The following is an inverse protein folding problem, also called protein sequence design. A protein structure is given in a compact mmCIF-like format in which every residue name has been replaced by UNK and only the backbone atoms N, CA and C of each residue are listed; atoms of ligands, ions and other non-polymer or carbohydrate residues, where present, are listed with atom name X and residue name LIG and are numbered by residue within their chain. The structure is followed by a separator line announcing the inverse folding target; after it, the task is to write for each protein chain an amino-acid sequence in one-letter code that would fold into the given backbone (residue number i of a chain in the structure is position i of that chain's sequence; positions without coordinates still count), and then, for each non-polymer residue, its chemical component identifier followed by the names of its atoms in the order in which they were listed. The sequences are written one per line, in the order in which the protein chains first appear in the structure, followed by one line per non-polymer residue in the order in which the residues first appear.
data_IF_068378627572
#
_entry.id   IF_068378627572
#
_cell.length_a   1.000
_cell.length_b   1.000
_cell.length_c   1.000
_cell.angle_alpha   90.00
_cell.angle_beta   90.00
_cell.angle_gamma   90.00
#
_symmetry.space_group_name_H-M   'P 1'
#
loop_
_entity.id
_entity.type
_entity.pdbx_description
1 polymer ?
#
# COMPACT_ATOMS: atom_id res chain seq x y z
N UNK A 1 -147.53 -8.37 53.84
CA UNK A 1 -146.07 -9.05 53.16
C UNK A 1 -145.51 -8.14 51.99
N UNK A 2 -144.92 -6.89 52.73
CA UNK A 2 -144.20 -5.84 51.60
C UNK A 2 -142.68 -5.23 51.42
N UNK A 3 -142.89 -5.49 53.32
CA UNK A 3 -141.83 -4.90 53.65
C UNK A 3 -140.52 -5.78 53.16
N UNK A 4 -140.50 -7.29 53.00
CA UNK A 4 -139.58 -7.97 51.89
C UNK A 4 -138.96 -7.57 50.49
N UNK A 5 -140.51 -7.43 49.95
CA UNK A 5 -139.77 -7.23 48.44
C UNK A 5 -139.24 -5.27 48.05
N UNK A 6 -139.59 -4.89 49.06
CA UNK A 6 -138.78 -3.38 48.74
C UNK A 6 -137.27 -3.28 49.20
N UNK A 7 -137.21 -4.17 50.69
CA UNK A 7 -135.68 -3.91 50.18
C UNK A 7 -134.43 -5.17 49.43
N UNK A 8 -135.21 -5.80 49.00
CA UNK A 8 -134.26 -7.04 47.95
C UNK A 8 -134.57 -6.14 46.20
N UNK A 9 -135.75 -5.41 46.20
CA UNK A 9 -135.47 -4.54 45.53
C UNK A 9 -134.18 -3.40 45.12
N UNK A 10 -134.50 -2.92 46.70
CA UNK A 10 -133.41 -1.35 46.35
C UNK A 10 -132.01 -2.29 46.67
N UNK A 11 -131.21 -3.52 47.21
CA UNK A 11 -130.53 -3.82 46.70
C UNK A 11 -129.89 -4.33 45.71
N UNK A 12 -130.92 -4.89 44.66
CA UNK A 12 -130.78 -5.62 43.54
C UNK A 12 -130.87 -4.58 42.54
N UNK A 13 -131.42 -3.46 42.41
CA UNK A 13 -131.07 -2.05 41.55
C UNK A 13 -130.81 -0.78 41.89
N UNK A 14 -130.19 -0.77 42.84
CA UNK A 14 -129.21 0.87 42.97
C UNK A 14 -128.11 0.23 43.73
N UNK A 15 -127.69 -0.82 44.46
CA UNK A 15 -126.41 -1.13 44.87
C UNK A 15 -125.45 -1.68 44.54
N UNK A 16 -126.11 -2.81 43.33
CA UNK A 16 -125.25 -3.78 43.02
C UNK A 16 -124.94 -3.62 41.59
N UNK A 17 -125.63 -2.61 40.98
CA UNK A 17 -125.27 -2.03 39.42
C UNK A 17 -124.04 -0.87 39.88
N UNK A 18 -123.91 0.37 41.02
CA UNK A 18 -123.69 1.22 41.03
C UNK A 18 -122.09 1.08 41.65
N UNK A 19 -122.17 -0.05 42.04
CA UNK A 19 -120.85 -0.48 43.11
C UNK A 19 -120.02 -1.25 41.87
N UNK A 20 -120.53 -2.16 41.09
CA UNK A 20 -120.24 -2.79 40.11
C UNK A 20 -119.41 -2.20 38.82
N UNK A 21 -120.09 -0.86 38.44
CA UNK A 21 -119.99 0.03 37.26
C UNK A 21 -118.74 1.01 37.89
N UNK A 22 -118.96 1.22 39.40
CA UNK A 22 -117.38 2.39 39.97
C UNK A 22 -116.42 1.27 40.44
N UNK A 23 -116.61 0.07 40.84
CA UNK A 23 -115.37 -0.99 40.52
C UNK A 23 -114.98 -1.15 39.57
N UNK A 24 -115.74 -1.29 38.14
CA UNK A 24 -115.04 -1.98 37.34
C UNK A 24 -114.46 -1.02 36.32
N UNK A 25 -115.18 0.45 36.51
CA UNK A 25 -114.17 1.58 35.57
C UNK A 25 -112.87 1.76 36.45
N UNK A 26 -113.19 1.95 37.94
CA UNK A 26 -111.78 2.48 38.41
C UNK A 26 -111.07 1.45 38.91
N UNK A 27 -110.99 0.19 38.77
CA UNK A 27 -110.10 -0.97 38.32
C UNK A 27 -109.43 -1.30 36.79
N UNK A 28 -110.67 -0.98 36.39
CA UNK A 28 -109.81 -0.90 34.32
C UNK A 28 -109.45 0.68 34.19
N UNK A 29 -109.46 1.55 34.48
CA UNK A 29 -108.89 2.70 34.19
C UNK A 29 -107.39 2.95 35.05
N UNK A 30 -107.40 2.33 36.64
CA UNK A 30 -106.31 2.13 37.56
C UNK A 30 -105.24 0.73 36.80
N UNK A 31 -106.00 -0.47 36.37
CA UNK A 31 -105.18 -1.36 35.88
C UNK A 31 -104.78 -0.75 34.74
N UNK A 32 -105.32 -0.12 33.52
CA UNK A 32 -105.13 -0.14 32.15
C UNK A 32 -103.88 1.23 32.76
N UNK A 33 -104.20 2.58 33.17
CA UNK A 33 -103.21 3.40 33.03
C UNK A 33 -102.13 3.02 34.09
N UNK A 34 -101.79 2.07 35.09
CA UNK A 34 -101.09 1.59 35.58
C UNK A 34 -100.01 0.89 35.01
N UNK A 35 -100.95 -0.52 34.44
CA UNK A 35 -100.00 -1.18 33.80
C UNK A 35 -99.47 -0.80 32.41
N UNK A 36 -100.36 -0.17 31.50
CA UNK A 36 -99.88 0.79 30.24
C UNK A 36 -98.91 1.75 30.62
N UNK A 37 -99.02 2.41 31.51
CA UNK A 37 -97.68 3.67 31.46
C UNK A 37 -96.78 2.77 32.12
N UNK A 38 -96.58 1.82 33.37
CA UNK A 38 -95.63 1.42 33.74
C UNK A 38 -94.88 0.23 32.88
N UNK A 39 -95.55 -0.52 31.98
CA UNK A 39 -95.12 -1.37 30.77
C UNK A 39 -94.76 -0.51 29.92
N UNK A 40 -95.16 0.38 29.60
CA UNK A 40 -94.74 0.74 27.79
C UNK A 40 -93.61 2.31 28.93
N UNK A 41 -93.21 2.41 29.80
CA UNK A 41 -92.43 3.48 30.36
C UNK A 41 -90.97 2.17 30.20
N UNK A 42 -91.42 1.33 31.14
CA UNK A 42 -90.33 -0.41 30.92
C UNK A 42 -89.80 -0.47 30.15
N UNK A 43 -90.39 -1.03 29.20
CA UNK A 43 -90.29 -1.38 27.64
C UNK A 43 -89.44 -0.54 27.41
N UNK A 44 -89.79 0.96 26.95
CA UNK A 44 -89.45 2.04 26.33
C UNK A 44 -87.75 2.76 26.85
N UNK A 45 -88.01 2.34 28.32
CA UNK A 45 -86.69 2.69 29.10
C UNK A 45 -85.89 1.25 28.80
N UNK A 46 -86.06 0.27 29.00
CA UNK A 46 -85.34 -0.69 28.64
C UNK A 46 -84.95 -0.78 26.60
N UNK A 47 -85.84 -0.54 26.16
CA UNK A 47 -85.00 -0.60 24.72
C UNK A 47 -84.34 0.52 24.37
N UNK A 48 -84.47 1.85 24.70
CA UNK A 48 -83.67 2.67 24.60
C UNK A 48 -82.22 2.27 25.10
N UNK A 49 -82.37 1.72 26.45
CA UNK A 49 -81.02 1.41 27.55
C UNK A 49 -80.09 1.12 26.84
N UNK A 50 -80.93 -0.54 26.19
CA UNK A 50 -80.05 -1.18 25.78
C UNK A 50 -79.46 -1.03 24.38
N UNK A 51 -80.33 -0.37 23.22
CA UNK A 51 -79.60 -0.17 21.86
C UNK A 51 -78.31 0.99 22.44
N UNK A 52 -78.79 2.21 23.43
CA UNK A 52 -77.98 3.52 24.07
C UNK A 52 -76.78 2.42 24.30
N UNK A 53 -76.76 1.55 25.27
CA UNK A 53 -75.20 0.96 25.78
C UNK A 53 -74.88 0.41 24.72
N UNK A 54 -75.41 -0.48 23.96
CA UNK A 54 -74.82 -1.65 22.66
C UNK A 54 -74.02 -0.67 21.98
N UNK A 55 -74.84 0.34 21.21
CA UNK A 55 -74.12 1.55 20.53
C UNK A 55 -72.83 2.40 21.11
N UNK A 56 -73.26 2.42 22.05
CA UNK A 56 -71.80 3.45 22.69
C UNK A 56 -70.69 2.42 23.06
N UNK A 57 -71.15 1.10 23.33
CA UNK A 57 -70.14 -0.15 23.48
C UNK A 57 -69.57 0.09 22.33
N UNK A 58 -70.45 -0.42 20.87
CA UNK A 58 -70.12 -0.72 19.52
C UNK A 58 -69.09 0.10 18.85
N UNK A 59 -69.53 1.38 19.18
CA UNK A 59 -68.63 2.90 18.48
C UNK A 59 -67.35 3.03 19.22
N UNK A 60 -67.64 3.29 20.78
CA UNK A 60 -66.51 3.25 21.66
C UNK A 60 -65.33 2.17 21.19
N UNK A 61 -65.21 0.74 21.23
CA UNK A 61 -64.84 -0.46 20.97
C UNK A 61 -64.08 0.05 19.24
N UNK A 62 -65.15 0.37 18.16
CA UNK A 62 -64.70 0.70 17.29
C UNK A 62 -63.47 1.50 16.78
N UNK A 63 -63.99 2.66 17.75
CA UNK A 63 -63.15 3.78 17.54
C UNK A 63 -61.56 3.44 18.40
N UNK A 64 -61.39 3.05 19.56
CA UNK A 64 -60.54 2.42 20.31
C UNK A 64 -59.77 1.02 19.92
N UNK A 65 -60.51 0.18 18.98
CA UNK A 65 -59.83 -0.74 17.75
C UNK A 65 -58.92 0.19 16.78
N UNK A 66 -59.73 1.30 16.48
CA UNK A 66 -59.08 1.47 14.93
C UNK A 66 -58.04 2.71 14.95
N UNK A 67 -57.90 3.31 16.72
CA UNK A 67 -57.14 4.28 16.97
C UNK A 67 -55.48 2.69 17.26
N UNK A 68 -56.15 2.30 18.10
CA UNK A 68 -54.70 1.35 18.88
C UNK A 68 -54.23 0.46 17.31
N UNK A 69 -54.89 0.27 16.26
CA UNK A 69 -54.56 -0.36 15.40
C UNK A 69 -53.34 0.26 14.49
N UNK A 70 -54.30 1.60 14.21
CA UNK A 70 -53.26 2.44 13.51
C UNK A 70 -52.03 2.95 14.36
N UNK A 71 -52.42 3.23 15.53
CA UNK A 71 -51.29 3.48 16.33
C UNK A 71 -50.05 2.77 16.04
N UNK A 72 -50.22 1.24 16.40
CA UNK A 72 -49.54 0.04 16.47
C UNK A 72 -48.98 -0.10 15.06
N UNK A 73 -49.52 0.17 14.17
CA UNK A 73 -49.16 -0.12 12.31
C UNK A 73 -47.81 0.84 12.32
N UNK A 74 -48.79 1.92 12.78
CA UNK A 74 -47.34 3.60 12.63
C UNK A 74 -46.04 3.15 13.37
N UNK A 75 -45.90 2.72 14.73
CA UNK A 75 -44.91 2.49 15.40
C UNK A 75 -44.38 1.19 14.62
N UNK A 76 -45.01 0.21 14.14
CA UNK A 76 -44.15 -0.79 13.69
C UNK A 76 -43.48 -0.80 12.35
N UNK A 77 -44.50 0.32 11.53
CA UNK A 77 -43.67 0.57 10.31
C UNK A 77 -42.44 1.69 10.26
N UNK A 78 -42.88 2.35 11.11
CA UNK A 78 -41.94 3.82 11.66
C UNK A 78 -40.59 2.86 12.19
N UNK A 79 -40.35 2.07 13.25
CA UNK A 79 -39.32 1.36 14.05
C UNK A 79 -38.95 0.26 12.93
N UNK A 80 -39.66 -0.32 12.21
CA UNK A 80 -39.04 -1.24 10.94
C UNK A 80 -38.34 -0.27 9.92
N UNK A 81 -38.68 0.44 9.78
CA UNK A 81 -38.18 1.59 8.42
C UNK A 81 -36.92 2.17 9.10
N UNK A 82 -36.92 2.65 10.30
CA UNK A 82 -36.06 3.18 10.95
C UNK A 82 -34.87 2.15 11.03
N UNK A 83 -34.84 1.22 11.60
CA UNK A 83 -34.40 -0.29 12.03
C UNK A 83 -33.11 -1.02 10.80
N UNK A 84 -34.55 -0.93 9.45
CA UNK A 84 -33.95 -1.25 8.05
C UNK A 84 -32.66 -0.46 7.68
N UNK A 85 -33.27 0.74 7.43
CA UNK A 85 -31.96 2.18 7.04
C UNK A 85 -31.09 2.03 7.84
N UNK A 86 -31.06 2.16 9.25
CA UNK A 86 -30.21 2.08 10.17
C UNK A 86 -29.42 0.89 9.79
N UNK A 87 -29.54 -0.11 9.64
CA UNK A 87 -29.06 -1.44 9.55
C UNK A 87 -28.47 -1.09 8.52
N UNK A 88 -28.89 -0.83 7.29
CA UNK A 88 -28.47 -0.82 5.58
C UNK A 88 -27.15 0.18 5.74
N UNK A 89 -27.44 1.47 6.64
CA UNK A 89 -26.31 2.28 6.41
C UNK A 89 -25.19 1.76 7.02
N UNK A 90 -24.95 1.30 8.56
CA UNK A 90 -24.35 0.53 8.87
C UNK A 90 -23.62 -0.35 8.39
N UNK A 91 -24.15 -1.35 7.46
CA UNK A 91 -23.60 -2.34 6.71
C UNK A 91 -22.24 -1.64 5.65
N UNK A 92 -23.43 -0.66 4.85
CA UNK A 92 -22.75 -0.51 3.70
C UNK A 92 -21.51 0.75 4.36
N UNK A 93 -21.58 1.29 5.53
CA UNK A 93 -20.53 2.36 5.86
C UNK A 93 -19.22 1.66 6.69
N UNK A 94 -19.68 0.63 7.07
CA UNK A 94 -18.44 -0.72 7.80
C UNK A 94 -18.31 -1.27 6.89
N UNK A 95 -18.64 -1.88 5.70
CA UNK A 95 -18.40 -2.69 4.55
C UNK A 95 -17.78 -2.38 3.76
N UNK A 96 -18.45 -0.82 3.16
CA UNK A 96 -16.89 -0.46 2.03
C UNK A 96 -16.11 0.55 2.43
N UNK A 97 -16.39 1.34 3.40
CA UNK A 97 -15.59 1.78 3.76
C UNK A 97 -14.18 1.44 4.45
N UNK A 98 -14.55 0.64 5.66
CA UNK A 98 -13.35 0.06 6.77
C UNK A 98 -12.76 -1.52 6.21
N UNK A 99 -13.86 -2.31 5.25
CA UNK A 99 -13.02 -3.26 4.91
C UNK A 99 -12.33 -3.02 4.12
N UNK A 100 -13.37 -3.02 2.56
CA UNK A 100 -13.01 -2.93 1.22
C UNK A 100 -11.87 -1.67 0.71
N UNK A 101 -11.98 -0.90 1.37
CA UNK A 101 -10.99 0.40 0.62
C UNK A 101 -9.85 0.28 1.05
N UNK A 102 -9.83 -0.17 2.82
CA UNK A 102 -8.13 -0.10 3.69
C UNK A 102 -7.83 -1.42 3.04
N UNK A 103 -8.58 -2.53 2.90
CA UNK A 103 -7.94 -3.67 2.62
C UNK A 103 -7.13 -3.57 1.14
N UNK A 104 -8.11 -3.13 0.35
CA UNK A 104 -7.76 -2.58 -0.98
C UNK A 104 -6.43 -1.77 -1.17
N UNK A 105 -6.29 -0.70 -0.24
CA UNK A 105 -5.54 0.46 -0.49
C UNK A 105 -4.29 -0.86 0.31
N UNK A 106 -3.91 -0.88 1.33
CA UNK A 106 -3.64 -1.51 2.27
C UNK A 106 -2.68 -2.70 1.38
N UNK A 107 -3.31 -3.52 0.40
CA UNK A 107 -2.88 -4.28 -0.70
C UNK A 107 -2.01 -4.12 -1.54
N UNK A 108 -3.03 -3.27 -2.44
CA UNK A 108 -2.23 -2.05 -3.52
C UNK A 108 -0.61 -1.12 -2.90
N UNK A 109 -1.28 -0.58 -2.16
CA UNK A 109 0.14 0.16 -1.37
C UNK A 109 1.36 -0.62 -1.62
N UNK A 110 0.81 -1.90 -0.48
CA UNK A 110 2.26 -3.66 0.10
C UNK A 110 2.43 -4.26 -1.54
N UNK A 111 1.83 -4.06 -2.08
CA UNK A 111 2.29 -5.19 -3.87
C UNK A 111 3.12 -3.93 -4.12
N UNK A 112 2.84 -2.49 -4.77
CA UNK A 112 3.23 -1.92 -5.65
C UNK A 112 4.54 -1.30 -5.03
N UNK A 113 4.35 -0.76 -3.66
CA UNK A 113 5.68 -0.51 -3.19
C UNK A 113 6.56 -1.58 -2.66
N UNK A 114 6.27 -3.11 -2.53
CA UNK A 114 7.25 -3.54 -2.46
C UNK A 114 7.68 -4.61 -4.26
N UNK A 115 6.76 -4.07 -4.84
CA UNK A 115 7.58 -5.06 -6.26
C UNK A 115 8.21 -3.31 -6.81
N UNK A 116 7.87 -2.63 -6.57
CA UNK A 116 8.46 -1.32 -7.57
C UNK A 116 9.79 -1.40 -6.68
N UNK A 117 9.97 -0.78 -5.69
CA UNK A 117 10.86 -0.91 -4.42
C UNK A 117 11.88 -1.86 -4.90
N UNK A 118 11.66 -3.06 -4.48
CA UNK A 118 12.40 -4.22 -4.69
C UNK A 118 13.03 -4.47 -6.25
N UNK A 119 12.01 -4.06 -7.12
CA UNK A 119 12.32 -4.65 -8.34
C UNK A 119 13.54 -2.99 -9.07
N UNK A 120 12.96 -1.97 -8.67
CA UNK A 120 13.46 -0.87 -8.84
C UNK A 120 15.15 -0.89 -8.27
N UNK A 121 14.86 -1.02 -7.08
CA UNK A 121 16.60 -0.85 -6.39
C UNK A 121 17.30 -1.96 -6.57
N UNK A 122 16.63 -3.44 -6.34
CA UNK A 122 17.81 -4.41 -7.26
C UNK A 122 17.89 -4.42 -8.20
N UNK A 123 17.31 -3.74 -9.52
CA UNK A 123 17.61 -3.71 -11.10
C UNK A 123 19.05 -2.52 -10.95
N UNK A 124 18.82 -1.27 -10.42
CA UNK A 124 19.90 -0.12 -10.33
C UNK A 124 20.99 -0.43 -9.58
N UNK A 125 20.85 -1.43 -8.00
CA UNK A 125 22.28 -1.76 -7.63
C UNK A 125 22.73 -2.63 -8.50
N UNK A 126 22.20 -3.71 -9.07
CA UNK A 126 22.97 -4.69 -10.00
C UNK A 126 23.18 -3.99 -11.40
N UNK A 127 22.94 -2.77 -12.03
CA UNK A 127 23.08 -2.40 -12.80
C UNK A 127 24.47 -1.31 -12.68
N UNK A 128 24.50 -0.53 -11.65
CA UNK A 128 25.67 -0.15 -11.09
C UNK A 128 26.70 -0.44 -10.97
N UNK A 129 25.96 -1.67 -9.62
CA UNK A 129 27.33 -2.58 -9.32
C UNK A 129 28.35 -3.25 -10.58
N UNK A 130 27.41 -3.69 -11.31
CA UNK A 130 27.99 -4.43 -12.76
C UNK A 130 28.77 -3.26 -13.71
N UNK A 131 28.10 -2.19 -13.64
CA UNK A 131 28.81 -1.52 -15.02
C UNK A 131 30.05 -0.90 -14.41
N UNK A 132 29.87 0.09 -13.09
CA UNK A 132 30.75 0.61 -12.18
C UNK A 132 31.87 -0.25 -11.88
N UNK A 133 31.47 -1.70 -11.70
CA UNK A 133 33.25 -2.64 -10.95
C UNK A 133 33.75 -2.96 -12.52
N UNK A 134 32.39 -3.73 -13.62
CA UNK A 134 33.70 -3.79 -14.26
C UNK A 134 34.37 -2.77 -15.45
N UNK A 135 33.74 -1.48 -15.50
CA UNK A 135 34.18 -0.53 -16.56
C UNK A 135 35.57 0.02 -15.26
N UNK A 136 35.27 0.37 -13.99
CA UNK A 136 36.40 0.71 -13.52
C UNK A 136 37.86 -0.38 -13.28
N UNK A 137 37.88 -1.50 -12.67
CA UNK A 137 38.44 -2.77 -13.03
C UNK A 137 38.81 -2.95 -13.95
N UNK A 138 38.25 -2.55 -15.65
CA UNK A 138 38.27 -3.19 -16.98
C UNK A 138 39.31 -1.83 -16.82
N UNK A 139 39.24 -0.56 -16.80
CA UNK A 139 40.12 0.65 -16.85
C UNK A 139 41.45 0.91 -16.34
N UNK A 140 40.86 0.40 -15.12
CA UNK A 140 42.18 0.45 -13.93
C UNK A 140 43.42 -0.86 -14.64
N UNK A 141 42.77 -1.61 -14.89
CA UNK A 141 43.70 -2.76 -14.75
C UNK A 141 44.64 -2.46 -16.66
N UNK A 142 43.37 -2.11 -17.35
CA UNK A 142 43.96 -1.76 -18.90
C UNK A 142 44.83 -0.36 -18.44
N UNK A 143 45.21 0.84 -17.91
CA UNK A 143 45.79 1.74 -17.52
C UNK A 143 47.40 1.22 -17.09
N UNK A 144 47.16 0.16 -15.84
CA UNK A 144 48.06 -0.04 -14.99
C UNK A 144 49.15 -1.25 -15.97
N UNK A 145 48.23 -2.42 -16.68
CA UNK A 145 49.00 -2.89 -17.63
C UNK A 145 49.76 -2.52 -18.82
N UNK A 146 49.35 -1.22 -19.38
CA UNK A 146 49.50 -0.22 -20.24
C UNK A 146 51.07 0.39 -19.83
N UNK A 147 50.80 0.96 -18.52
CA UNK A 147 52.17 1.88 -17.77
C UNK A 147 52.84 1.09 -17.91
N UNK A 148 52.29 -0.34 -17.47
CA UNK A 148 54.33 -1.04 -17.26
C UNK A 148 54.49 -2.26 -17.76
N UNK A 149 54.05 -2.21 -19.11
CA UNK A 149 55.06 -1.96 -20.30
C UNK A 149 55.28 -0.95 -20.99
N UNK A 150 54.63 0.18 -20.79
CA UNK A 150 55.54 1.31 -21.05
C UNK A 150 57.02 1.54 -20.58
N UNK A 151 56.77 1.55 -18.84
CA UNK A 151 57.70 1.55 -18.29
C UNK A 151 58.95 0.19 -18.42
N UNK A 152 58.74 -0.88 -18.59
CA UNK A 152 59.82 -2.17 -18.80
C UNK A 152 60.24 -1.65 -20.44
N UNK A 153 59.58 -1.04 -21.35
CA UNK A 153 60.14 -0.49 -22.61
C UNK A 153 61.06 0.35 -22.61
N UNK A 154 60.69 1.06 -21.73
CA UNK A 154 61.80 2.73 -21.51
C UNK A 154 63.06 1.93 -20.88
N UNK A 155 62.54 1.53 -19.60
CA UNK A 155 63.72 0.69 -18.94
C UNK A 155 64.66 -0.25 -19.43
N UNK A 156 64.17 -0.98 -20.17
CA UNK A 156 64.84 -2.05 -21.05
C UNK A 156 65.50 -1.57 -21.74
N UNK A 157 65.08 -0.39 -23.46
CA UNK A 157 65.66 0.31 -24.32
C UNK A 157 66.75 1.28 -23.30
N UNK A 158 66.67 1.83 -22.20
CA UNK A 158 68.02 2.74 -21.48
C UNK A 158 69.09 2.62 -20.82
N UNK A 159 68.39 0.56 -20.51
CA UNK A 159 69.69 -0.01 -20.02
C UNK A 159 70.20 -0.75 -20.72
N UNK A 160 69.94 -1.23 -22.10
CA UNK A 160 69.96 -1.60 -23.04
C UNK A 160 71.16 -0.76 -23.74
N UNK A 161 70.90 0.34 -24.16
CA UNK A 161 71.21 1.20 -25.08
C UNK A 161 72.70 2.29 -24.08
N UNK A 162 72.37 2.35 -22.38
CA UNK A 162 73.33 2.20 -21.90
C UNK A 162 74.37 1.59 -21.69
N UNK A 163 74.10 0.67 -21.34
CA UNK A 163 75.13 -0.59 -21.20
C UNK A 163 75.71 -0.78 -22.63
N UNK A 164 75.32 -0.84 -24.01
CA UNK A 164 76.07 -1.02 -25.03
C UNK A 164 76.44 0.05 -25.18
N UNK A 165 76.39 1.51 -25.26
CA UNK A 165 76.95 2.52 -25.28
C UNK A 165 78.28 2.32 -24.83
N UNK A 166 78.13 2.36 -23.12
CA UNK A 166 79.17 2.45 -22.04
C UNK A 166 80.34 1.02 -22.79
N UNK A 167 79.55 -0.01 -22.91
CA UNK A 167 80.76 -1.25 -23.23
C UNK A 167 81.20 -0.98 -24.35
N UNK A 168 80.92 -1.16 -25.76
CA UNK A 168 81.38 -0.72 -26.70
C UNK A 168 81.93 0.43 -26.83
N UNK A 169 81.68 1.94 -26.23
CA UNK A 169 82.66 3.18 -25.89
C UNK A 169 84.35 2.76 -25.31
N UNK A 170 83.82 1.96 -23.84
CA UNK A 170 85.01 1.51 -22.96
C UNK A 170 85.82 0.93 -24.01
N UNK A 171 85.56 -0.52 -24.52
CA UNK A 171 86.17 -1.89 -25.06
C UNK A 171 87.06 -0.99 -26.34
N UNK A 172 86.03 -0.49 -27.12
CA UNK A 172 86.64 -0.11 -28.39
C UNK A 172 87.50 1.08 -28.24
N UNK A 173 87.68 1.83 -27.44
CA UNK A 173 88.37 3.59 -26.61
C UNK A 173 89.57 2.95 -26.12
N UNK A 174 89.59 1.71 -25.37
CA UNK A 174 90.83 1.02 -24.87
C UNK A 174 91.08 0.04 -25.46
N UNK A 175 91.08 -0.49 -26.36
CA UNK A 175 91.66 -1.67 -27.25
C UNK A 175 92.31 -0.60 -28.64
N UNK A 176 91.55 0.34 -29.06
CA UNK A 176 92.39 0.83 -30.28
C UNK A 176 93.28 1.79 -29.66
N UNK A 177 92.95 2.84 -28.14
CA UNK A 177 93.64 3.60 -28.04
C UNK A 177 95.66 2.53 -27.22
N UNK A 178 94.98 1.37 -26.78
CA UNK A 178 96.13 0.41 -26.24
C UNK A 178 97.01 0.22 -27.36
N UNK A 179 96.17 -0.57 -28.36
CA UNK A 179 96.72 -1.37 -29.03
C UNK A 179 97.57 -0.49 -30.42
N UNK A 180 96.79 0.92 -30.56
CA UNK A 180 97.73 1.92 -31.54
C UNK A 180 98.87 2.08 -30.89
N UNK A 181 98.79 2.48 -29.51
CA UNK A 181 99.60 3.27 -28.97
C UNK A 181 101.46 2.45 -28.51
N UNK A 182 100.83 1.22 -28.31
CA UNK A 182 101.85 -0.04 -28.15
C UNK A 182 102.33 -0.20 -29.50
N UNK A 183 101.76 -0.26 -30.46
CA UNK A 183 102.22 -0.51 -31.52
C UNK A 183 103.00 0.23 -32.10
N UNK A 184 102.43 1.44 -32.38
CA UNK A 184 103.16 3.06 -32.71
C UNK A 184 104.85 3.29 -31.94
N UNK A 185 104.33 2.98 -30.56
CA UNK A 185 105.49 2.89 -29.63
C UNK A 185 106.92 2.11 -29.76
N UNK A 186 106.33 0.57 -29.54
CA UNK A 186 107.33 -0.49 -30.34
C UNK A 186 107.85 -0.55 -31.82
N UNK A 187 107.03 -0.02 -32.73
CA UNK A 187 107.68 -0.26 -34.03
C UNK A 187 108.51 0.67 -34.64
N UNK A 188 107.38 2.55 -33.84
CA UNK A 188 108.29 3.79 -33.92
C UNK A 188 109.68 3.19 -33.33
N UNK A 189 109.88 3.07 -31.56
CA UNK A 189 111.51 2.75 -30.87
C UNK A 189 112.24 1.83 -32.09
N UNK A 190 111.86 0.41 -32.10
CA UNK A 190 112.37 -0.71 -33.08
C UNK A 190 112.72 -0.26 -34.49
N UNK A 191 111.92 0.63 -35.30
CA UNK A 191 112.02 0.84 -36.46
C UNK A 191 113.53 1.85 -36.31
N UNK A 192 112.92 3.17 -35.73
CA UNK A 192 114.03 4.49 -35.51
C UNK A 192 115.48 3.53 -34.84
N UNK A 193 115.48 3.10 -33.69
CA UNK A 193 116.93 1.92 -33.22
C UNK A 193 117.55 1.46 -34.26
N UNK A 194 116.69 0.46 -35.00
CA UNK A 194 117.68 -0.78 -35.91
C UNK A 194 117.98 0.75 -37.14
N UNK A 195 117.39 1.57 -37.37
CA UNK A 195 117.84 1.99 -38.75
C UNK A 195 118.71 3.27 -38.61
N UNK A 196 118.66 3.74 -37.20
CA UNK A 196 119.96 4.55 -36.45
C UNK A 196 120.92 3.79 -35.94
N UNK A 197 121.27 2.48 -35.22
CA UNK A 197 122.29 1.39 -34.93
C UNK A 197 122.81 1.17 -36.80
N UNK A 198 121.82 0.68 -37.60
CA UNK A 198 122.48 0.00 -38.86
C UNK A 198 123.45 1.44 -40.05
N UNK A 199 122.71 2.77 -39.53
CA UNK A 199 123.45 3.76 -40.29
C UNK A 199 124.77 4.38 -39.54
N UNK A 200 124.53 4.47 -38.02
CA UNK A 200 126.27 4.59 -37.13
C UNK A 200 126.74 3.30 -38.15
N UNK A 201 126.24 2.11 -37.55
CA UNK A 201 127.46 0.93 -37.83
C UNK A 201 128.23 0.83 -39.33
N UNK A 202 127.49 1.57 -40.05
CA UNK A 202 127.40 1.42 -41.53
C UNK A 202 128.33 2.24 -41.95
N UNK A 203 128.43 3.79 -41.46
CA UNK A 203 129.01 4.75 -41.10
C UNK A 203 130.33 4.49 -40.72
N UNK A 204 130.62 3.81 -39.52
CA UNK A 204 131.57 3.50 -39.08
C UNK A 204 132.42 2.64 -39.47
N UNK A 205 132.03 1.66 -40.68
CA UNK A 205 132.63 0.79 -41.06
C UNK A 205 132.90 1.26 -42.49
N UNK A 206 132.06 2.22 -43.06
CA UNK A 206 132.42 2.89 -44.50
C UNK A 206 133.33 3.92 -44.93
N UNK A 207 133.57 4.75 -43.17
CA UNK A 207 134.11 6.02 -43.27
C UNK A 207 135.32 5.94 -42.00
N UNK A 208 135.24 5.08 -41.17
CA UNK A 208 136.09 5.15 -39.95
C UNK A 208 137.13 3.68 -40.45
N UNK A 209 136.44 2.84 -41.17
CA UNK A 209 137.25 1.70 -40.80
C UNK A 209 138.07 1.46 -41.96
N UNK A 210 138.20 2.08 -43.14
CA UNK A 210 138.81 2.16 -43.86
C UNK A 210 140.00 4.11 -43.88
N UNK A 211 139.44 4.87 -43.16
CA UNK A 211 140.31 5.97 -42.77
C UNK A 211 142.06 5.17 -41.66
N UNK A 212 141.46 4.49 -41.05
CA UNK A 212 142.34 3.35 -39.96
C UNK A 212 143.44 2.40 -40.49
N UNK A 213 143.04 1.80 -41.59
CA UNK A 213 143.68 0.90 -42.16
C UNK A 213 144.61 1.51 -43.73
N UNK A 214 145.66 1.91 -43.43
CA UNK A 214 146.62 2.09 -44.49
C UNK A 214 146.78 0.84 -45.38
N UNK A 215 146.36 1.17 -47.16
CA UNK A 215 146.90 0.54 -47.63
C UNK A 215 148.65 0.36 -47.82
N UNK A 216 148.62 -1.15 -47.30
CA UNK A 216 150.21 -2.26 -47.68
C UNK A 216 149.72 -2.58 -48.85
#
# INVERSE_FOLDING_TARGET
MEVRRCFRSFILSFVRPSVRTYVRSFVLSVVRICVGSVVHTYFHMCERINERKHLRTSVRTYERTNERVKVRMYERMIVRTFLVCSVVRSFFRSYLRNTYIRSFLQSFILLFVRSFVHTYVRSFVRLLDRSFIHTYVRMYVRSFFSFFCAFVRTYVRSFVSCFVRSFVRSYVHTIVRTYIRSFARSFGRSYVRRYVDAFVRLFLRTTVRPSIRPSV
#
